data_IF_661005787275
#
_entry.id   IF_661005787275
#
_cell.length_a   1.000
_cell.length_b   1.000
_cell.length_c   1.000
_cell.angle_alpha   90.00
_cell.angle_beta   90.00
_cell.angle_gamma   90.00
#
_symmetry.space_group_name_H-M   'P 1'
#
loop_
_entity.id
_entity.type
_entity.pdbx_description
1 polymer ?
#
# COMPACT_ATOMS: atom_id res chain seq x y z
N UNK A 1 10.94 -20.85 22.43
CA UNK A 1 11.31 -20.51 22.88
C UNK A 1 10.87 -20.59 22.90
N UNK A 2 11.05 -20.18 22.49
CA UNK A 2 10.37 -20.22 22.44
C UNK A 2 9.95 -19.73 22.29
N UNK A 3 9.64 -20.72 21.85
CA UNK A 3 9.60 -20.63 21.89
C UNK A 3 8.97 -20.39 21.63
N UNK A 4 8.72 -20.09 21.68
CA UNK A 4 8.24 -20.18 22.03
C UNK A 4 7.17 -20.45 21.07
N UNK A 5 7.53 -20.59 20.96
CA UNK A 5 7.16 -21.10 20.64
C UNK A 5 6.79 -21.56 20.13
N UNK A 6 5.78 -22.02 19.68
CA UNK A 6 5.77 -22.44 18.83
C UNK A 6 3.77 -23.20 18.44
N UNK A 7 2.83 -23.92 18.71
CA UNK A 7 1.27 -24.14 18.01
C UNK A 7 0.97 -22.95 17.88
N UNK A 8 1.46 -22.36 18.59
CA UNK A 8 1.15 -20.54 18.07
C UNK A 8 1.50 -19.83 17.21
N UNK A 9 2.40 -20.16 16.85
CA UNK A 9 2.98 -19.97 15.79
C UNK A 9 1.86 -19.85 14.62
N UNK A 10 0.63 -20.31 14.20
CA UNK A 10 -0.39 -20.60 13.23
C UNK A 10 -0.99 -19.23 12.90
N UNK A 11 -1.26 -18.75 14.46
CA UNK A 11 -2.13 -17.47 14.72
C UNK A 11 -0.88 -16.50 14.36
N UNK A 12 0.48 -16.87 15.07
CA UNK A 12 1.40 -15.54 14.92
C UNK A 12 1.92 -15.05 13.14
N UNK A 13 2.15 -16.44 12.49
CA UNK A 13 2.16 -16.13 11.29
C UNK A 13 0.79 -15.42 10.59
N UNK A 14 0.06 -15.67 10.51
CA UNK A 14 -1.49 -14.89 9.90
C UNK A 14 -1.36 -13.67 10.55
N UNK A 15 -0.60 -12.98 11.43
CA UNK A 15 -0.77 -11.70 12.29
C UNK A 15 0.18 -11.10 11.15
N UNK A 16 1.69 -11.64 11.25
CA UNK A 16 2.49 -11.17 10.06
C UNK A 16 2.32 -10.68 9.11
N UNK A 17 2.02 -11.94 8.19
CA UNK A 17 1.19 -11.76 6.73
C UNK A 17 0.31 -10.13 6.99
N UNK A 18 -0.46 -10.30 7.81
CA UNK A 18 -1.41 -9.05 7.76
C UNK A 18 -0.63 -7.83 7.96
N UNK A 19 0.71 -7.53 9.16
CA UNK A 19 1.01 -6.47 9.11
C UNK A 19 2.36 -6.42 8.06
N UNK A 20 2.65 -7.45 7.17
CA UNK A 20 3.21 -6.86 6.27
C UNK A 20 2.52 -6.55 4.97
N UNK A 21 1.29 -7.13 4.99
CA UNK A 21 0.77 -6.19 4.22
C UNK A 21 0.29 -4.37 4.21
N UNK A 22 -0.14 -4.22 5.72
CA UNK A 22 -0.51 -2.93 6.14
C UNK A 22 0.86 -2.15 6.10
N UNK A 23 2.08 -2.64 6.33
CA UNK A 23 3.49 -1.72 5.97
C UNK A 23 3.32 -1.60 4.25
N UNK A 24 3.16 -2.91 3.38
CA UNK A 24 3.23 -2.34 2.10
C UNK A 24 2.35 -1.38 1.80
N UNK A 25 0.94 -1.22 1.68
CA UNK A 25 -0.29 -0.50 1.57
C UNK A 25 0.44 1.21 1.86
N UNK A 26 0.99 0.76 3.23
CA UNK A 26 1.56 2.62 3.87
C UNK A 26 2.41 3.10 2.71
N UNK A 27 3.10 1.96 2.56
CA UNK A 27 4.17 2.44 1.58
C UNK A 27 3.92 2.59 0.18
N UNK A 28 2.64 1.83 -0.53
CA UNK A 28 2.57 2.29 -1.74
C UNK A 28 1.43 3.88 -1.58
N UNK A 29 0.78 3.84 -0.39
CA UNK A 29 -0.27 5.04 -0.36
C UNK A 29 0.70 6.16 0.03
N UNK A 30 2.03 6.14 0.29
CA UNK A 30 3.16 7.62 0.80
C UNK A 30 3.45 7.45 -0.96
N UNK A 31 3.48 6.41 -1.26
CA UNK A 31 4.63 6.71 -2.76
C UNK A 31 3.41 7.33 -3.78
N UNK A 32 1.82 6.93 -3.92
CA UNK A 32 1.17 7.16 -4.58
C UNK A 32 0.89 9.09 -4.55
N UNK A 33 1.00 9.21 -3.05
CA UNK A 33 0.71 10.63 -2.51
C UNK A 33 2.00 11.34 -2.94
N UNK A 34 3.11 10.92 -2.97
CA UNK A 34 3.87 11.95 -3.64
C UNK A 34 4.24 11.88 -5.11
N UNK A 35 3.82 11.23 -5.85
CA UNK A 35 3.93 11.20 -6.87
C UNK A 35 2.50 12.10 -7.69
N UNK A 36 1.45 12.41 -7.39
CA UNK A 36 0.51 13.32 -7.30
C UNK A 36 0.96 14.39 -6.82
N UNK A 37 1.66 14.68 -5.48
CA UNK A 37 2.21 16.14 -5.53
C UNK A 37 3.34 16.61 -6.45
N UNK A 38 4.45 15.41 -7.17
CA UNK A 38 5.23 15.79 -8.53
C UNK A 38 4.84 15.86 -9.43
N UNK A 39 4.11 15.30 -10.31
CA UNK A 39 3.32 15.41 -11.54
C UNK A 39 1.75 15.54 -11.57
N UNK A 40 0.64 15.62 -10.72
CA UNK A 40 -0.75 15.67 -10.62
C UNK A 40 -1.34 14.04 -10.50
N UNK A 41 -2.58 14.54 -10.35
CA UNK A 41 -3.36 13.20 -10.30
C UNK A 41 -3.92 12.67 -11.61
N UNK A 42 -3.74 13.13 -12.44
CA UNK A 42 -3.87 12.11 -13.87
C UNK A 42 -3.05 10.98 -14.02
N UNK A 43 -2.96 9.73 -13.92
CA UNK A 43 -2.68 9.17 -14.45
C UNK A 43 -1.83 8.87 -16.12
N UNK A 44 -2.86 9.60 -16.79
CA UNK A 44 -2.43 9.74 -18.39
C UNK A 44 -0.99 10.38 -18.37
N UNK A 45 -1.45 11.48 -17.40
CA UNK A 45 0.24 12.63 -17.92
C UNK A 45 0.91 12.47 -16.24
N UNK A 46 0.56 11.38 -15.53
CA UNK A 46 1.28 11.28 -14.50
C UNK A 46 1.86 9.52 -14.44
N UNK A 47 2.81 8.96 -15.49
CA UNK A 47 3.52 7.95 -15.63
C UNK A 47 4.07 7.12 -14.33
N UNK A 48 4.69 7.91 -13.93
CA UNK A 48 4.96 7.44 -12.04
C UNK A 48 3.67 7.18 -10.75
N UNK A 49 2.67 7.92 -11.24
CA UNK A 49 1.37 7.58 -10.78
C UNK A 49 0.65 6.46 -11.31
N UNK A 50 0.43 6.39 -12.48
CA UNK A 50 -0.07 4.88 -13.52
C UNK A 50 0.62 3.68 -12.81
N UNK A 51 1.96 3.66 -12.97
CA UNK A 51 2.53 2.30 -12.29
C UNK A 51 2.28 2.25 -10.76
N UNK A 52 2.49 2.82 -10.36
CA UNK A 52 1.87 2.65 -9.12
C UNK A 52 0.63 2.27 -8.24
N UNK A 53 -0.55 3.18 -9.37
CA UNK A 53 -1.82 2.67 -9.23
C UNK A 53 -2.40 0.86 -9.97
N UNK A 54 -1.22 0.30 -10.73
CA UNK A 54 -1.23 -1.16 -11.48
C UNK A 54 -0.33 -1.91 -10.18
N UNK A 55 0.32 -1.37 -9.33
CA UNK A 55 0.99 -2.31 -8.38
C UNK A 55 0.23 -2.12 -7.52
N UNK A 56 -0.49 -0.94 -6.82
CA UNK A 56 -1.53 -1.21 -5.40
C UNK A 56 -2.90 -1.95 -6.07
N UNK A 57 -2.90 -2.01 -7.34
CA UNK A 57 -4.50 -2.87 -7.46
C UNK A 57 -4.19 -4.74 -7.44
N UNK A 58 -2.58 -4.64 -7.94
CA UNK A 58 -2.29 -6.11 -7.86
C UNK A 58 -1.87 -6.80 -6.71
N UNK A 59 -1.43 -5.64 -5.91
CA UNK A 59 -1.10 -6.16 -4.33
C UNK A 59 -3.05 -6.52 -3.94
N UNK A 60 -3.53 -5.76 -4.07
CA UNK A 60 -5.14 -6.19 -3.40
C UNK A 60 -5.35 -4.98 -2.19
N UNK A 61 -4.67 -3.42 -3.12
CA UNK A 61 -5.11 -2.65 -2.64
C UNK A 61 -6.24 -2.09 -2.72
N UNK A 62 -7.36 -1.64 -2.16
CA UNK A 62 -8.89 -1.25 -2.19
C UNK A 62 -8.93 -0.04 -2.51
N UNK A 63 -9.65 0.82 -3.90
CA UNK A 63 -9.77 1.69 -4.36
C UNK A 63 -10.17 3.02 -3.49
N UNK A 64 -11.07 2.80 -2.55
CA UNK A 64 -11.11 3.99 -1.85
C UNK A 64 -9.92 4.28 -1.19
N UNK A 65 -8.61 3.57 -0.71
CA UNK A 65 -7.75 3.57 -0.13
C UNK A 65 -6.90 4.21 -1.14
N UNK A 66 -6.59 3.63 -2.57
CA UNK A 66 -5.65 4.30 -3.41
C UNK A 66 -6.28 5.99 -3.66
N UNK A 67 -7.60 6.00 -3.55
CA UNK A 67 -8.06 7.48 -4.11
C UNK A 67 -7.81 8.22 -3.10
N UNK A 68 -7.83 8.22 -1.63
CA UNK A 68 -7.45 8.72 -0.48
C UNK A 68 -6.11 9.00 -0.34
N UNK A 69 -4.76 8.15 -0.77
CA UNK A 69 -3.81 8.79 -1.50
C UNK A 69 -3.48 9.79 -2.78
N UNK A 70 -4.08 9.36 -3.41
CA UNK A 70 -4.49 10.47 -4.45
C UNK A 70 -5.07 11.64 -4.32
N UNK A 71 -6.13 11.68 -3.45
CA UNK A 71 -6.57 13.46 -3.22
C UNK A 71 -5.64 13.62 -1.61
N UNK A 72 -4.90 12.92 -1.15
CA UNK A 72 -3.82 13.73 0.30
C UNK A 72 -3.33 14.46 -0.93
N UNK A 73 -2.27 13.75 -2.19
CA UNK A 73 -1.71 14.44 -2.77
C UNK A 73 -2.01 15.69 -3.60
N UNK A 74 -3.51 16.14 -3.76
CA UNK A 74 -4.03 16.97 -4.31
C UNK A 74 -3.98 18.44 -3.81
N UNK A 75 -3.66 18.14 -2.58
CA UNK A 75 -3.54 19.89 -2.36
C UNK A 75 -2.95 20.66 -2.76
#
# INVERSE_FOLDING_TARGET
MSGHSHAKNVGVSKSKNDAKKSALYSKLSKEITAAVVESGDNPQYNYKLRSLLEKAKKEGMKKETIEKAIKNGKK
#
